data_IF_348620361391
#
_entry.id   IF_348620361391
#
_cell.length_a   1.000
_cell.length_b   1.000
_cell.length_c   1.000
_cell.angle_alpha   90.00
_cell.angle_beta   90.00
_cell.angle_gamma   90.00
#
_symmetry.space_group_name_H-M   'P 1'
#
loop_
_entity.id
_entity.type
_entity.pdbx_description
1 polymer ?
#
# COMPACT_ATOMS: atom_id res chain seq x y z
N UNK A 1 -5.46 7.42 0.86
CA UNK A 1 -4.88 8.20 0.14
C UNK A 1 -4.31 7.01 -1.23
N UNK A 2 -4.49 7.70 -2.30
CA UNK A 2 -4.61 6.43 -3.64
C UNK A 2 -2.80 6.98 -4.06
N UNK A 3 -2.52 6.01 -4.73
CA UNK A 3 -0.88 5.71 -5.43
C UNK A 3 -1.37 4.69 -6.35
N UNK A 4 -0.10 4.91 -7.30
CA UNK A 4 0.49 4.36 -8.09
C UNK A 4 1.58 3.72 -7.96
N UNK A 5 1.76 2.68 -8.27
CA UNK A 5 2.87 1.54 -7.22
C UNK A 5 2.85 -0.31 -8.32
N UNK A 6 3.81 -0.40 -9.13
CA UNK A 6 3.92 -1.67 -9.59
C UNK A 6 3.03 -1.78 -10.80
N UNK A 7 2.51 -0.14 -11.54
CA UNK A 7 1.99 -0.61 -12.70
C UNK A 7 0.17 -0.84 -12.33
N UNK A 8 0.18 -0.90 -10.80
CA UNK A 8 -0.94 -0.81 -9.81
C UNK A 8 -2.01 0.45 -9.35
N UNK A 9 -3.06 0.26 -9.11
CA UNK A 9 -3.42 1.21 -8.21
C UNK A 9 -3.72 0.84 -6.50
N UNK A 10 -3.04 1.52 -5.67
CA UNK A 10 -3.81 1.16 -4.42
C UNK A 10 -4.05 2.18 -3.25
N UNK A 11 -4.52 1.68 -2.59
CA UNK A 11 -5.35 2.39 -1.68
C UNK A 11 -4.05 2.16 -0.59
N UNK A 12 -3.23 3.19 0.48
CA UNK A 12 -3.43 3.47 1.73
C UNK A 12 -4.43 3.30 3.05
N UNK A 13 -4.22 1.57 3.58
CA UNK A 13 -5.23 1.46 4.56
C UNK A 13 -4.47 2.24 5.95
N UNK A 14 -2.84 2.17 6.22
CA UNK A 14 -2.28 2.16 6.96
C UNK A 14 -1.49 2.52 7.11
N UNK A 15 -0.13 3.93 7.85
CA UNK A 15 1.03 4.34 7.68
C UNK A 15 2.02 3.88 8.69
N UNK A 16 2.73 3.61 9.25
CA UNK A 16 4.07 3.23 9.84
C UNK A 16 4.95 3.75 10.36
N UNK A 17 6.62 3.51 10.00
CA UNK A 17 7.66 4.24 10.31
C UNK A 17 8.00 4.82 8.77
N UNK A 18 8.58 6.14 9.21
CA UNK A 18 9.37 6.79 7.68
C UNK A 18 10.88 6.73 7.97
N UNK A 19 11.46 7.03 6.80
CA UNK A 19 12.43 7.46 6.77
C UNK A 19 13.76 5.90 7.28
N UNK A 20 13.45 4.98 6.97
CA UNK A 20 14.15 4.14 7.76
C UNK A 20 15.36 4.24 7.14
N UNK A 21 16.90 3.77 7.63
CA UNK A 21 18.20 3.65 7.29
C UNK A 21 18.03 3.30 5.67
N UNK A 22 18.01 1.95 5.34
CA UNK A 22 17.31 1.35 4.31
C UNK A 22 16.27 1.90 3.26
N UNK A 23 15.27 3.23 3.47
CA UNK A 23 14.18 3.27 2.82
C UNK A 23 13.77 4.73 3.26
N UNK A 24 15.30 5.84 2.82
CA UNK A 24 15.32 7.20 3.51
C UNK A 24 14.73 7.85 2.18
N UNK A 25 13.71 8.72 2.94
CA UNK A 25 12.20 9.35 2.17
C UNK A 25 11.11 8.61 1.50
N UNK A 26 11.11 7.62 2.51
CA UNK A 26 9.92 6.77 2.20
C UNK A 26 9.13 6.22 3.48
N UNK A 27 7.82 6.19 3.59
CA UNK A 27 6.92 5.42 4.37
C UNK A 27 6.42 4.66 4.26
N UNK A 28 6.43 3.31 5.36
CA UNK A 28 5.85 2.03 5.31
C UNK A 28 4.37 1.92 5.42
N UNK A 29 3.74 1.33 4.36
CA UNK A 29 2.29 1.93 4.06
C UNK A 29 1.77 -0.01 4.16
N UNK A 30 0.75 0.00 4.89
CA UNK A 30 -0.22 -1.09 4.17
C UNK A 30 -0.75 -0.95 2.94
N UNK A 31 -1.10 -1.19 2.18
CA UNK A 31 -1.71 -0.76 1.05
C UNK A 31 -2.75 -2.77 0.62
N UNK A 32 -3.84 -1.33 0.01
CA UNK A 32 -5.13 -2.36 -0.39
C UNK A 32 -5.19 -2.11 -2.00
N UNK A 33 -5.11 -2.97 -2.70
CA UNK A 33 -5.33 -2.93 -4.50
C UNK A 33 -6.52 -2.29 -4.91
N UNK A 34 -6.64 -1.58 -5.46
CA UNK A 34 -8.21 -1.19 -6.16
C UNK A 34 -8.30 -1.64 -7.95
N UNK A 35 -7.45 -2.86 -7.79
CA UNK A 35 -7.34 -3.65 -9.56
C UNK A 35 -7.52 -5.05 -9.00
N UNK A 36 -6.85 -5.40 -8.25
CA UNK A 36 -6.64 -6.83 -7.83
C UNK A 36 -7.48 -7.20 -6.71
N UNK A 37 -7.73 -8.54 -7.08
CA UNK A 37 -9.10 -9.18 -5.94
C UNK A 37 -8.57 -10.32 -5.76
N UNK A 38 -8.97 -11.15 -4.58
CA UNK A 38 -8.65 -12.49 -4.41
C UNK A 38 -10.38 -12.87 -4.34
N UNK A 39 -11.14 -14.15 -4.35
CA UNK A 39 -12.31 -14.58 -3.75
C UNK A 39 -12.29 -15.02 -2.09
N UNK A 40 -12.92 -14.32 -1.72
CA UNK A 40 -13.33 -15.42 -0.26
C UNK A 40 -14.69 -15.63 0.13
N UNK A 41 -14.96 -16.36 1.48
CA UNK A 41 -16.27 -16.70 1.19
C UNK A 41 -17.84 -15.67 1.49
N UNK A 42 -17.29 -14.30 1.77
CA UNK A 42 -17.72 -12.80 2.10
C UNK A 42 -17.58 -12.07 0.29
N UNK A 43 -17.09 -12.40 -0.66
CA UNK A 43 -17.17 -12.16 -1.68
C UNK A 43 -15.24 -11.54 -2.19
N UNK A 44 -15.46 -10.24 -2.73
CA UNK A 44 -13.98 -10.07 -3.64
C UNK A 44 -13.60 -9.26 -2.57
N UNK A 45 -12.78 -9.59 -1.57
CA UNK A 45 -11.27 -9.14 -0.83
C UNK A 45 -9.97 -8.51 -1.59
N UNK A 46 -10.15 -7.10 -1.24
CA UNK A 46 -8.57 -6.79 -2.39
C UNK A 46 -7.67 -7.57 -2.20
N UNK A 47 -6.34 -7.13 -2.71
CA UNK A 47 -4.90 -7.90 -2.67
C UNK A 47 -4.72 -6.78 -1.95
N UNK A 48 -3.96 -7.22 -0.64
CA UNK A 48 -2.92 -6.51 0.23
C UNK A 48 -1.50 -6.57 0.26
N UNK A 49 -0.95 -5.62 0.50
CA UNK A 49 0.38 -5.89 0.86
C UNK A 49 1.19 -4.84 1.56
N UNK A 50 2.15 -5.00 2.20
CA UNK A 50 3.45 -3.62 3.08
C UNK A 50 4.46 -3.24 2.22
N UNK A 51 4.62 -2.33 2.07
CA UNK A 51 5.78 -1.76 1.50
C UNK A 51 5.97 -0.79 1.58
N UNK A 52 7.26 0.38 0.80
CA UNK A 52 7.85 1.32 1.04
C UNK A 52 7.54 2.61 0.00
N UNK A 53 6.48 3.19 0.60
CA UNK A 53 5.77 4.45 -0.28
C UNK A 53 7.07 5.60 -0.57
N UNK A 54 7.06 6.31 -1.49
CA UNK A 54 7.67 7.49 -1.35
C UNK A 54 6.58 8.82 -1.66
N UNK A 55 6.78 10.03 -0.63
CA UNK A 55 6.10 10.66 -1.11
C UNK A 55 4.54 10.60 0.04
N UNK A 56 4.23 9.20 0.28
CA UNK A 56 3.26 9.28 1.56
C UNK A 56 3.95 9.85 2.61
N UNK A 57 3.00 11.18 3.18
CA UNK A 57 2.82 11.88 4.71
C UNK A 57 2.09 11.21 5.39
N UNK A 58 2.34 11.33 6.93
CA UNK A 58 1.53 11.17 7.81
C UNK A 58 1.45 12.36 8.09
#
# INVERSE_FOLDING_TARGET
MLIRQDGDTWEIIGMGRDDHPDHSGKVFCHLASRTRFRTQKNGRNPVQCCTWVKGAKV
#
